data_IF_480170307668
#
_entry.id   IF_480170307668
#
_cell.length_a   1.000
_cell.length_b   1.000
_cell.length_c   1.000
_cell.angle_alpha   90.00
_cell.angle_beta   90.00
_cell.angle_gamma   90.00
#
_symmetry.space_group_name_H-M   'P 1'
#
loop_
_entity.id
_entity.type
_entity.pdbx_description
1 polymer ?
#
# COMPACT_ATOMS: atom_id res chain seq x y z
N UNK A 1 -30.42 -49.37 19.50
CA UNK A 1 -30.33 -48.58 21.39
C UNK A 1 -29.23 -47.98 21.65
N UNK A 2 -28.65 -46.98 21.01
CA UNK A 2 -27.28 -46.84 21.16
C UNK A 2 -27.76 -44.97 21.37
N UNK A 3 -28.17 -45.31 22.60
CA UNK A 3 -28.17 -43.37 23.37
C UNK A 3 -26.61 -43.61 24.38
N UNK A 4 -25.91 -43.42 23.82
CA UNK A 4 -24.66 -42.81 24.83
C UNK A 4 -24.24 -41.31 24.80
N UNK A 5 -24.71 -40.27 25.32
CA UNK A 5 -23.95 -39.16 25.59
C UNK A 5 -23.13 -38.65 24.69
N UNK A 6 -24.00 -37.86 24.23
CA UNK A 6 -23.49 -36.23 23.84
C UNK A 6 -23.42 -35.18 24.97
N UNK A 7 -22.41 -35.58 25.72
CA UNK A 7 -22.07 -34.35 26.62
C UNK A 7 -22.06 -33.06 25.76
N UNK A 8 -23.16 -32.87 25.31
CA UNK A 8 -23.37 -30.71 25.23
C UNK A 8 -22.51 -30.48 26.15
N UNK A 9 -21.25 -30.16 26.13
CA UNK A 9 -20.81 -28.71 27.32
C UNK A 9 -21.29 -27.32 26.63
N UNK A 10 -22.44 -27.38 27.03
CA UNK A 10 -22.99 -25.87 26.82
C UNK A 10 -22.18 -24.49 28.08
N UNK A 11 -20.98 -24.39 27.16
CA UNK A 11 -20.06 -23.42 27.74
C UNK A 11 -21.26 -21.91 27.90
N UNK A 12 -20.64 -21.72 29.01
CA UNK A 12 -21.94 -20.54 29.75
C UNK A 12 -21.80 -19.16 28.89
N UNK A 13 -22.31 -18.37 28.86
CA UNK A 13 -22.34 -16.99 28.05
C UNK A 13 -21.42 -16.28 28.57
N UNK A 14 -21.05 -16.48 30.21
CA UNK A 14 -20.40 -15.42 31.53
C UNK A 14 -18.62 -15.69 30.53
N UNK A 15 -18.62 -16.85 30.30
CA UNK A 15 -16.89 -17.32 30.22
C UNK A 15 -16.43 -16.48 28.71
N UNK A 16 -17.95 -16.49 27.54
CA UNK A 16 -16.96 -16.04 26.47
C UNK A 16 -17.17 -14.71 26.30
N UNK A 17 -17.38 -14.13 27.10
CA UNK A 17 -17.55 -12.38 27.30
C UNK A 17 -16.27 -12.59 28.20
N UNK A 18 -15.94 -12.86 28.75
CA UNK A 18 -13.69 -12.92 29.89
C UNK A 18 -12.89 -13.12 28.70
N UNK A 19 -13.45 -14.30 27.73
CA UNK A 19 -12.80 -14.50 26.56
C UNK A 19 -12.31 -13.37 25.66
N UNK A 20 -13.21 -12.56 25.27
CA UNK A 20 -13.48 -11.96 24.33
C UNK A 20 -12.78 -10.74 24.90
N UNK A 21 -12.61 -10.07 26.20
CA UNK A 21 -12.21 -8.96 27.11
C UNK A 21 -10.82 -9.27 27.56
N UNK A 22 -9.87 -10.47 27.47
CA UNK A 22 -8.94 -11.38 27.42
C UNK A 22 -8.52 -10.94 26.52
N UNK A 23 -8.64 -11.66 25.23
CA UNK A 23 -8.05 -11.37 23.81
C UNK A 23 -8.26 -10.26 23.61
N UNK A 24 -9.38 -8.90 23.54
CA UNK A 24 -9.00 -7.81 23.36
C UNK A 24 -7.92 -7.12 24.40
N UNK A 25 -7.73 -7.60 25.95
CA UNK A 25 -6.87 -6.87 26.57
C UNK A 25 -5.21 -7.14 26.13
N UNK A 26 -5.55 -8.30 25.56
CA UNK A 26 -4.02 -8.89 24.54
C UNK A 26 -3.42 -8.48 23.54
N UNK A 27 -4.67 -7.91 22.26
CA UNK A 27 -4.63 -7.28 21.09
C UNK A 27 -3.86 -6.05 21.72
N UNK A 28 -4.75 -5.56 22.39
CA UNK A 28 -4.29 -3.98 22.74
C UNK A 28 -2.99 -3.63 23.65
N UNK A 29 -2.56 -5.23 24.67
CA UNK A 29 -1.16 -4.79 25.08
C UNK A 29 -0.34 -5.63 24.13
N UNK A 30 -0.56 -5.94 22.95
CA UNK A 30 0.62 -5.97 21.91
C UNK A 30 0.65 -5.35 21.17
N UNK A 31 -0.69 -3.64 20.88
CA UNK A 31 -0.33 -3.23 19.96
C UNK A 31 0.46 -2.14 21.02
N UNK A 32 0.07 -1.96 22.16
CA UNK A 32 0.98 -0.79 23.15
C UNK A 32 2.31 -1.28 23.03
N UNK A 33 2.57 -3.30 22.76
CA UNK A 33 3.76 -3.23 22.94
C UNK A 33 4.47 -3.06 21.51
N UNK A 34 3.76 -2.74 20.62
CA UNK A 34 4.22 -2.82 19.30
C UNK A 34 4.24 -1.09 19.31
N UNK A 35 3.62 -0.40 19.20
CA UNK A 35 3.44 0.91 19.57
C UNK A 35 5.05 1.51 20.33
N UNK A 36 5.59 0.78 21.63
CA UNK A 36 6.40 1.25 22.50
C UNK A 36 7.95 0.67 21.79
N UNK A 37 7.73 -0.49 20.99
CA UNK A 37 9.02 -0.94 19.85
C UNK A 37 9.57 0.20 19.17
N UNK A 38 8.02 0.52 18.53
CA UNK A 38 8.32 1.17 17.41
C UNK A 38 9.09 2.92 18.00
N UNK A 39 8.54 3.32 18.74
CA UNK A 39 8.89 4.88 19.81
C UNK A 39 10.10 4.78 19.62
N UNK A 40 10.65 3.20 20.69
CA UNK A 40 11.47 3.11 20.82
C UNK A 40 13.09 3.27 19.78
N UNK A 41 12.91 2.30 18.91
CA UNK A 41 13.53 1.89 17.56
C UNK A 41 13.11 3.68 16.65
N UNK A 42 12.27 4.20 16.79
CA UNK A 42 12.50 5.66 16.39
C UNK A 42 13.69 6.52 17.03
N UNK A 43 13.68 6.46 18.61
CA UNK A 43 14.32 7.40 19.10
C UNK A 43 15.95 6.94 18.80
N UNK A 44 16.32 5.26 18.56
CA UNK A 44 17.27 5.12 18.72
C UNK A 44 17.89 5.17 17.09
N UNK A 45 17.09 5.44 16.03
CA UNK A 45 17.63 5.79 15.04
C UNK A 45 17.57 7.77 14.90
N UNK A 46 17.00 8.34 15.53
CA UNK A 46 17.36 9.59 16.23
C UNK A 46 18.71 10.08 16.57
N UNK A 47 19.35 9.09 17.71
CA UNK A 47 20.09 9.33 18.31
C UNK A 47 21.36 8.75 17.12
N UNK A 48 21.33 7.77 16.71
CA UNK A 48 22.06 7.43 15.72
C UNK A 48 22.59 8.40 14.59
N UNK A 49 21.67 8.73 14.12
CA UNK A 49 21.45 10.65 12.97
C UNK A 49 22.40 11.80 13.56
N UNK A 50 22.07 11.63 15.05
CA UNK A 50 22.41 12.54 15.46
C UNK A 50 23.74 12.41 15.45
N UNK A 51 24.63 11.32 16.06
CA UNK A 51 25.79 11.19 16.12
C UNK A 51 26.35 10.97 14.83
N UNK A 52 25.67 10.82 13.84
CA UNK A 52 26.40 10.60 12.58
C UNK A 52 26.66 12.24 11.80
N UNK A 53 25.71 13.53 12.66
CA UNK A 53 25.85 14.86 12.23
C UNK A 53 26.95 15.20 12.52
N UNK A 54 27.92 14.84 13.47
CA UNK A 54 29.59 15.03 13.67
C UNK A 54 30.56 14.20 12.85
N UNK A 55 29.39 13.62 12.05
CA UNK A 55 31.49 12.39 11.48
C UNK A 55 31.39 13.07 10.01
N UNK A 56 30.04 13.15 8.96
CA UNK A 56 30.49 13.51 7.89
C UNK A 56 28.87 13.99 7.17
N UNK A 57 28.38 15.42 7.28
CA UNK A 57 27.32 15.65 6.00
C UNK A 57 26.39 14.96 5.33
N UNK A 58 27.65 14.14 4.13
CA UNK A 58 27.26 13.20 3.46
C UNK A 58 26.56 12.08 3.59
N UNK A 59 26.57 11.76 4.37
CA UNK A 59 26.17 10.35 5.06
C UNK A 59 24.47 10.51 5.43
N UNK A 60 24.64 11.77 5.85
CA UNK A 60 23.35 12.32 6.46
C UNK A 60 22.59 12.52 5.82
N UNK A 61 23.12 13.64 4.13
CA UNK A 61 22.24 13.54 3.36
C UNK A 61 21.72 12.59 2.73
N UNK A 62 22.39 11.32 2.56
CA UNK A 62 22.49 9.88 1.89
C UNK A 62 21.28 9.19 2.87
N UNK A 63 21.28 8.93 4.29
CA UNK A 63 20.39 8.64 4.96
C UNK A 63 19.03 9.13 5.43
N UNK A 64 19.02 10.28 5.36
CA UNK A 64 17.87 11.16 4.87
C UNK A 64 17.09 11.02 4.06
N UNK A 65 17.88 11.07 2.82
CA UNK A 65 17.26 10.64 1.58
C UNK A 65 16.45 9.51 1.32
N UNK A 66 17.35 8.18 2.49
CA UNK A 66 17.25 7.26 2.08
C UNK A 66 15.48 7.13 2.91
N UNK A 67 15.74 7.34 4.39
CA UNK A 67 14.74 7.69 5.09
C UNK A 67 13.20 8.12 4.96
N UNK A 68 13.42 9.43 3.74
CA UNK A 68 12.83 9.87 3.22
C UNK A 68 12.16 9.30 2.03
N UNK A 69 12.19 8.42 1.40
CA UNK A 69 12.27 7.69 0.42
C UNK A 69 11.38 6.23 1.04
N UNK A 70 12.00 5.68 1.94
CA UNK A 70 11.23 4.80 2.87
C UNK A 70 9.66 5.76 3.62
N UNK A 71 9.82 6.99 4.09
CA UNK A 71 8.42 7.25 4.73
C UNK A 71 7.27 7.57 3.50
N UNK A 72 8.04 8.23 2.21
CA UNK A 72 6.97 7.68 1.10
C UNK A 72 6.57 6.56 0.63
N UNK A 73 7.48 5.50 0.60
CA UNK A 73 6.66 4.35 0.42
C UNK A 73 5.72 3.90 1.42
N UNK A 74 5.66 4.23 2.62
CA UNK A 74 4.61 3.55 3.40
C UNK A 74 3.12 4.20 2.79
N UNK A 75 3.31 5.78 2.19
CA UNK A 75 2.27 6.26 1.25
C UNK A 75 1.70 5.70 -0.07
N UNK A 76 2.51 4.95 -0.71
CA UNK A 76 2.05 4.15 -1.80
C UNK A 76 1.88 3.06 -1.18
N UNK A 77 0.83 2.33 -1.65
CA UNK A 77 -0.20 1.32 -1.07
C UNK A 77 0.47 0.17 -2.42
N UNK A 78 1.29 -0.69 -2.24
CA UNK A 78 2.29 -1.39 -3.19
C UNK A 78 1.55 -2.24 -3.71
N UNK A 79 1.09 -2.10 -5.51
CA UNK A 79 -0.12 -2.70 -6.27
C UNK A 79 -0.93 -1.95 -6.78
N UNK A 80 -0.99 -0.71 -5.99
CA UNK A 80 -2.65 0.20 -6.43
C UNK A 80 -2.46 0.59 -7.75
N UNK A 81 -0.99 0.82 -7.80
CA UNK A 81 -0.24 2.13 -9.10
C UNK A 81 0.56 1.26 -10.12
N UNK A 82 0.67 0.36 -9.70
CA UNK A 82 1.26 -0.54 -11.21
C UNK A 82 0.38 -1.17 -12.20
N UNK A 83 -1.11 -1.38 -11.86
CA UNK A 83 -1.89 -2.16 -12.25
C UNK A 83 -2.27 -1.88 -14.18
N UNK A 84 -1.52 -0.84 -14.48
CA UNK A 84 -1.69 -0.60 -15.78
C UNK A 84 -0.45 -1.08 -16.36
N UNK A 85 0.94 -1.44 -15.70
CA UNK A 85 2.07 -1.74 -16.24
C UNK A 85 1.87 -3.14 -16.00
N UNK A 86 1.80 -3.93 -15.10
CA UNK A 86 1.63 -5.17 -14.65
C UNK A 86 0.22 -5.76 -14.78
N UNK A 87 -0.35 -5.77 -15.31
CA UNK A 87 -2.05 -6.02 -15.05
C UNK A 87 -2.62 -5.60 -16.93
N UNK A 88 -2.57 -4.43 -17.14
CA UNK A 88 -3.54 -3.83 -18.44
C UNK A 88 -2.95 -4.25 -19.65
N UNK A 89 -1.21 -4.18 -19.97
CA UNK A 89 -0.68 -3.68 -20.96
C UNK A 89 -0.11 -5.43 -21.13
N UNK A 90 0.18 -6.51 -20.21
CA UNK A 90 0.28 -7.66 -20.39
C UNK A 90 -0.67 -8.52 -20.54
N UNK A 91 -1.76 -8.35 -19.77
CA UNK A 91 -2.48 -9.25 -19.61
C UNK A 91 -3.98 -9.31 -20.26
N UNK A 92 -4.30 -7.90 -20.68
CA UNK A 92 -5.53 -7.57 -21.30
C UNK A 92 -5.49 -8.19 -23.00
N UNK A 93 -6.75 -8.67 -23.28
CA UNK A 93 -6.66 -9.29 -24.49
C UNK A 93 -8.14 -7.92 -25.27
N UNK A 94 -8.36 -7.87 -26.29
CA UNK A 94 -9.23 -6.68 -27.09
C UNK A 94 -10.67 -6.99 -26.53
N UNK A 95 -10.83 -8.28 -25.71
CA UNK A 95 -12.19 -8.55 -25.74
C UNK A 95 -12.30 -7.96 -24.22
N UNK A 96 -11.36 -8.59 -23.19
CA UNK A 96 -11.07 -7.36 -22.09
C UNK A 96 -11.20 -6.21 -22.14
N UNK A 97 -9.86 -5.22 -23.35
CA UNK A 97 -10.26 -4.39 -23.13
C UNK A 97 -11.57 -3.42 -23.75
N UNK A 98 -12.73 -4.33 -24.31
CA UNK A 98 -13.48 -3.59 -24.87
C UNK A 98 -14.50 -3.70 -23.81
N UNK A 99 -14.71 -4.79 -22.99
CA UNK A 99 -15.44 -4.89 -21.78
C UNK A 99 -15.36 -3.82 -20.46
N UNK A 100 -13.77 -3.59 -20.33
CA UNK A 100 -13.68 -2.88 -19.59
C UNK A 100 -13.57 -1.27 -19.66
N UNK A 101 -13.11 -0.89 -21.12
CA UNK A 101 -12.85 0.15 -21.34
C UNK A 101 -14.20 0.72 -22.90
N UNK A 102 -15.26 0.40 -22.89
CA UNK A 102 -16.17 0.30 -23.54
C UNK A 102 -16.07 0.82 -25.15
N UNK A 103 -14.62 0.53 -25.47
CA UNK A 103 -14.35 0.96 -26.73
C UNK A 103 -13.18 -0.09 -27.53
N UNK A 104 -12.37 0.20 -28.65
CA UNK A 104 -11.96 -0.58 -29.11
C UNK A 104 -10.19 0.14 -28.63
N UNK A 105 -8.92 -0.56 -28.29
CA UNK A 105 -7.81 -0.09 -28.48
C UNK A 105 -7.53 0.69 -29.31
N UNK A 106 -7.67 1.15 -30.38
CA UNK A 106 -6.94 1.73 -31.59
C UNK A 106 -8.12 2.90 -31.27
N UNK A 107 -9.19 3.11 -30.86
CA UNK A 107 -9.69 4.56 -30.67
C UNK A 107 -9.86 4.85 -29.38
N UNK A 108 -9.38 4.39 -28.56
CA UNK A 108 -8.65 4.77 -27.13
C UNK A 108 -6.84 5.35 -27.28
N UNK A 109 -6.25 4.73 -28.19
CA UNK A 109 -4.82 5.39 -28.57
C UNK A 109 -5.47 6.79 -29.23
N UNK A 110 -6.23 6.61 -30.24
CA UNK A 110 -6.64 8.14 -30.68
C UNK A 110 -6.93 8.96 -29.79
N UNK A 111 -8.01 8.71 -29.06
CA UNK A 111 -8.16 9.99 -28.18
C UNK A 111 -7.15 10.20 -27.18
N UNK A 112 -6.01 9.26 -27.00
CA UNK A 112 -4.54 10.00 -26.17
C UNK A 112 -4.36 10.57 -27.29
N UNK A 113 -3.79 10.56 -28.26
CA UNK A 113 -3.05 11.19 -29.27
C UNK A 113 -3.31 12.74 -29.31
N UNK A 114 -4.77 12.77 -29.13
CA UNK A 114 -5.67 14.31 -29.41
C UNK A 114 -5.49 14.95 -27.90
N UNK A 115 -5.06 13.64 -26.90
CA UNK A 115 -5.42 14.80 -25.77
C UNK A 115 -4.23 14.76 -25.17
N UNK A 116 -3.12 14.21 -25.80
CA UNK A 116 -1.65 14.44 -25.83
C UNK A 116 -1.08 15.92 -25.34
N UNK A 117 -1.15 16.68 -26.22
CA UNK A 117 -0.90 18.16 -26.23
C UNK A 117 -1.70 18.88 -24.69
N UNK A 118 -2.59 18.45 -24.17
CA UNK A 118 -2.99 19.15 -23.15
C UNK A 118 -2.76 18.53 -21.82
N UNK A 119 -2.56 16.78 -21.86
CA UNK A 119 -2.32 16.07 -20.30
C UNK A 119 -0.53 15.85 -20.45
N UNK A 120 0.03 15.63 -21.55
CA UNK A 120 1.48 15.76 -21.59
C UNK A 120 2.18 16.35 -20.78
N UNK A 121 2.47 15.82 -19.53
CA UNK A 121 3.66 17.11 -18.49
C UNK A 121 5.20 16.64 -18.80
N UNK A 122 5.93 17.63 -18.15
CA UNK A 122 7.36 17.72 -18.54
C UNK A 122 7.94 16.72 -17.06
N UNK A 123 8.86 16.13 -17.58
CA UNK A 123 9.73 15.19 -16.77
C UNK A 123 10.54 15.76 -15.65
N UNK A 124 10.41 15.96 -14.74
CA UNK A 124 10.99 16.43 -13.76
C UNK A 124 11.77 15.32 -12.67
N UNK A 125 12.80 16.04 -12.28
CA UNK A 125 13.89 15.39 -11.74
C UNK A 125 13.35 14.50 -10.60
N UNK A 126 12.40 15.01 -9.67
CA UNK A 126 11.71 14.49 -8.91
C UNK A 126 11.21 13.06 -8.80
N UNK A 127 10.09 13.26 -9.92
CA UNK A 127 9.22 12.01 -10.42
C UNK A 127 8.89 12.21 -11.60
N UNK A 128 8.59 11.10 -12.15
CA UNK A 128 8.40 11.02 -13.88
C UNK A 128 6.72 10.91 -13.55
N UNK A 129 6.21 11.72 -14.65
CA UNK A 129 4.93 12.19 -15.18
C UNK A 129 4.13 10.71 -15.59
N UNK A 130 3.02 10.70 -15.09
CA UNK A 130 1.65 9.63 -15.20
C UNK A 130 1.51 9.79 -16.76
N UNK A 131 1.77 8.53 -17.72
CA UNK A 131 2.10 8.93 -18.99
C UNK A 131 0.39 8.99 -19.44
N UNK A 132 0.33 9.62 -20.55
CA UNK A 132 -1.32 10.33 -21.11
C UNK A 132 -2.32 8.61 -21.01
N UNK A 133 -1.62 7.79 -21.21
CA UNK A 133 -2.53 6.78 -21.70
C UNK A 133 -3.20 6.12 -20.36
N UNK A 134 -2.09 6.16 -19.13
CA UNK A 134 -2.45 5.65 -17.80
C UNK A 134 -3.45 6.69 -17.14
N UNK A 135 -2.98 7.91 -17.48
CA UNK A 135 -4.26 8.72 -17.08
C UNK A 135 -5.51 8.68 -17.66
N UNK A 136 -5.67 8.63 -18.86
CA UNK A 136 -7.06 8.55 -19.71
C UNK A 136 -7.63 7.08 -19.00
N UNK A 137 -7.05 5.79 -18.75
CA UNK A 137 -7.18 5.09 -18.45
C UNK A 137 -7.72 4.84 -16.97
N UNK A 138 -7.20 5.86 -16.69
CA UNK A 138 -7.55 5.70 -14.73
C UNK A 138 -9.05 7.01 -14.83
N UNK A 139 -8.94 7.52 -15.81
CA UNK A 139 -10.56 8.30 -16.01
C UNK A 139 -11.31 7.82 -16.68
N UNK A 140 -11.36 6.66 -17.37
CA UNK A 140 -12.65 5.73 -17.95
C UNK A 140 -12.75 4.51 -17.17
N UNK A 141 -12.22 3.71 -16.32
CA UNK A 141 -12.25 2.40 -16.00
C UNK A 141 -12.87 3.03 -14.10
#
# INVERSE_FOLDING_TARGET
LFSRLATRRTFLPSHRRDLLELEQMVENAAAVRLRAVVETSIDSLRAMMCSCLFQSPAVLAGLIDELYIMERAFWVQPGRSEWWEKVVLPHWDDHLWQENFRMSRQTFMELCDRLRPVLERQTTNMRAPITVEKQLAIAIW
#
